data_IF_463289685611
#
_entry.id   IF_463289685611
#
_cell.length_a   1.000
_cell.length_b   1.000
_cell.length_c   1.000
_cell.angle_alpha   90.00
_cell.angle_beta   90.00
_cell.angle_gamma   90.00
#
_symmetry.space_group_name_H-M   'P 1'
#
loop_
_entity.id
_entity.type
_entity.pdbx_description
1 polymer ?
#
# COMPACT_ATOMS: atom_id res chain seq x y z
N UNK A 1 15.37 -13.65 19.32
CA UNK A 1 15.41 -12.70 18.40
C UNK A 1 16.65 -11.57 18.42
N UNK A 2 17.28 -11.67 16.85
CA UNK A 2 18.61 -11.31 16.94
C UNK A 2 18.72 -9.90 16.66
N UNK A 3 19.68 -9.01 16.65
CA UNK A 3 20.06 -7.74 16.23
C UNK A 3 19.35 -7.60 15.05
N UNK A 4 19.15 -8.39 14.14
CA UNK A 4 19.09 -8.64 12.61
C UNK A 4 17.91 -8.41 12.64
N UNK A 5 16.53 -8.83 13.58
CA UNK A 5 15.22 -8.58 13.32
C UNK A 5 15.00 -7.73 14.16
N UNK A 6 16.24 -6.89 14.90
CA UNK A 6 15.94 -5.25 15.41
C UNK A 6 16.32 -4.34 14.43
N UNK A 7 16.83 -4.40 13.12
CA UNK A 7 17.39 -3.57 12.19
C UNK A 7 16.22 -3.39 10.92
N UNK A 8 15.50 -4.03 10.77
CA UNK A 8 14.43 -4.13 9.69
C UNK A 8 13.67 -3.02 9.79
N UNK A 9 13.50 -2.00 8.97
CA UNK A 9 13.19 -1.20 8.49
C UNK A 9 11.38 -1.38 8.45
N UNK A 10 10.90 -0.82 9.32
CA UNK A 10 9.29 -1.47 9.28
C UNK A 10 8.13 -0.24 8.57
N UNK A 11 7.19 -1.14 8.02
CA UNK A 11 6.28 -0.43 6.94
C UNK A 11 5.64 0.41 7.36
N UNK A 12 5.43 0.67 9.11
CA UNK A 12 5.02 2.11 9.44
C UNK A 12 6.02 2.97 9.12
N UNK A 13 7.55 2.77 9.15
CA UNK A 13 8.53 3.65 9.22
C UNK A 13 8.29 4.08 7.60
N UNK A 14 8.35 3.52 6.88
CA UNK A 14 8.28 3.56 5.19
C UNK A 14 7.27 4.47 4.98
N UNK A 15 5.72 3.70 5.73
CA UNK A 15 4.11 4.49 5.40
C UNK A 15 4.24 6.09 5.83
N UNK A 16 5.36 6.03 7.14
CA UNK A 16 5.46 8.01 7.72
C UNK A 16 5.80 8.59 6.91
N UNK A 17 6.81 7.79 6.24
CA UNK A 17 8.24 8.52 5.25
C UNK A 17 7.30 9.17 3.80
N UNK A 18 6.71 8.14 3.41
CA UNK A 18 6.06 8.81 2.54
C UNK A 18 4.32 9.91 2.60
N UNK A 19 4.19 9.48 3.72
CA UNK A 19 3.32 10.67 4.74
C UNK A 19 3.96 12.29 4.58
N UNK A 20 5.42 11.83 5.28
CA UNK A 20 5.78 13.09 5.43
C UNK A 20 5.94 13.99 3.67
N UNK A 21 6.54 13.31 3.08
CA UNK A 21 6.15 13.57 1.13
C UNK A 21 5.47 14.41 1.06
N UNK A 22 4.45 13.61 1.50
CA UNK A 22 2.62 13.77 1.26
C UNK A 22 2.31 15.50 1.54
N UNK A 23 2.91 15.39 3.09
CA UNK A 23 2.71 16.95 3.82
C UNK A 23 3.38 17.98 3.22
N UNK A 24 4.36 17.67 2.86
CA UNK A 24 5.54 18.56 2.16
C UNK A 24 4.98 19.18 0.61
N UNK A 25 4.07 18.48 -0.17
CA UNK A 25 3.55 18.83 -0.94
C UNK A 25 2.88 18.77 -0.79
N UNK A 26 1.65 18.68 -0.25
CA UNK A 26 0.48 19.59 0.18
C UNK A 26 0.75 20.98 0.41
N UNK A 27 1.45 21.64 1.83
CA UNK A 27 1.86 22.71 1.65
C UNK A 27 2.64 23.12 0.89
N UNK A 28 3.30 22.41 -0.30
CA UNK A 28 3.82 23.57 -1.50
C UNK A 28 2.42 23.87 -2.29
N UNK A 29 1.83 22.64 -2.90
CA UNK A 29 1.11 23.07 -3.41
C UNK A 29 0.11 24.41 -3.13
N UNK A 30 -0.39 24.21 -1.89
CA UNK A 30 -1.64 24.92 -1.17
C UNK A 30 -0.89 26.71 -0.78
N UNK A 31 0.06 26.76 -0.94
CA UNK A 31 1.47 27.96 -0.53
C UNK A 31 0.79 27.64 1.08
N UNK A 32 1.04 27.00 1.44
CA UNK A 32 0.66 26.78 3.11
C UNK A 32 1.46 27.14 3.91
N UNK A 33 1.83 27.67 5.26
CA UNK A 33 2.84 28.52 6.03
C UNK A 33 2.95 26.86 7.18
N UNK A 34 4.31 26.57 7.28
CA UNK A 34 4.43 25.74 7.95
C UNK A 34 4.15 25.20 9.14
N UNK A 35 3.78 26.83 9.97
CA UNK A 35 3.33 26.72 11.30
C UNK A 35 2.04 26.54 11.54
N UNK A 36 1.06 26.31 10.56
CA UNK A 36 -0.26 27.04 10.52
C UNK A 36 -0.85 25.38 10.94
N UNK A 37 -2.39 25.75 11.55
CA UNK A 37 -3.35 25.10 12.05
C UNK A 37 -4.06 23.78 11.21
N UNK A 38 -4.32 22.75 10.84
CA UNK A 38 -5.20 21.92 9.73
C UNK A 38 -5.84 21.06 10.44
N UNK A 39 -7.78 21.52 9.75
CA UNK A 39 -8.41 20.49 9.85
C UNK A 39 -8.49 19.23 9.72
N UNK A 40 -9.24 17.80 10.31
CA UNK A 40 -8.87 16.73 9.89
C UNK A 40 -9.40 16.43 8.25
N UNK A 41 -10.45 17.27 7.74
CA UNK A 41 -10.51 17.52 6.57
C UNK A 41 -9.35 17.99 5.33
N UNK A 42 -8.27 18.68 6.04
CA UNK A 42 -7.58 19.34 5.30
C UNK A 42 -6.30 18.23 5.26
N UNK A 43 -5.79 17.69 6.17
CA UNK A 43 -4.92 16.45 6.49
C UNK A 43 -5.27 15.34 4.91
N UNK A 44 -6.78 15.01 5.07
CA UNK A 44 -7.31 14.35 4.42
C UNK A 44 -7.15 14.83 2.82
N UNK A 45 -7.64 15.70 2.63
CA UNK A 45 -7.53 16.32 0.81
C UNK A 45 -6.29 16.66 0.77
N UNK A 46 -5.90 17.77 1.30
CA UNK A 46 -4.08 18.38 0.90
C UNK A 46 -3.53 17.22 1.49
N UNK A 47 -2.99 16.27 2.37
CA UNK A 47 -2.13 15.72 2.48
C UNK A 47 -2.60 14.31 2.07
N UNK A 48 -3.48 13.77 1.60
CA UNK A 48 -3.99 12.55 1.13
C UNK A 48 -4.28 11.30 2.61
N UNK A 49 -4.19 11.92 3.32
CA UNK A 49 -4.12 11.06 4.65
C UNK A 49 -5.45 10.05 4.56
N UNK A 50 -5.24 8.58 4.71
CA UNK A 50 -6.07 7.69 4.71
C UNK A 50 -7.19 7.62 5.74
N UNK A 51 -8.12 6.92 6.24
CA UNK A 51 -8.91 6.76 7.51
C UNK A 51 -7.72 5.78 8.42
N UNK A 52 -6.90 5.13 7.97
CA UNK A 52 -6.15 4.31 8.34
C UNK A 52 -4.41 5.08 8.96
N UNK A 53 -4.12 6.21 7.79
CA UNK A 53 -3.01 7.06 8.63
C UNK A 53 -3.62 8.17 10.01
N UNK A 54 -5.01 8.43 9.66
CA UNK A 54 -5.96 9.51 10.38
C UNK A 54 -5.87 8.84 12.41
N UNK A 55 -5.48 7.32 11.98
CA UNK A 55 -5.94 6.05 12.99
C UNK A 55 -4.55 6.11 13.66
N UNK A 56 -3.44 5.79 12.68
CA UNK A 56 -2.49 5.06 13.23
C UNK A 56 -0.94 6.14 13.15
N UNK A 57 -0.85 7.18 12.48
CA UNK A 57 0.32 8.09 12.04
C UNK A 57 -0.10 9.30 12.57
N UNK A 58 -1.39 10.34 12.44
CA UNK A 58 -1.53 11.30 12.59
C UNK A 58 -0.84 11.76 14.21
N UNK A 59 -0.88 10.98 15.25
CA UNK A 59 -0.16 11.17 16.41
C UNK A 59 1.53 11.61 16.38
N UNK A 60 1.92 10.85 15.40
CA UNK A 60 3.48 10.86 15.02
C UNK A 60 3.80 12.34 14.54
N UNK A 61 2.78 12.96 13.45
CA UNK A 61 2.87 14.36 13.17
C UNK A 61 2.52 15.03 13.62
N UNK A 62 1.68 15.62 14.00
CA UNK A 62 0.81 16.51 14.48
C UNK A 62 0.49 16.47 16.17
N UNK A 63 0.44 17.40 16.65
CA UNK A 63 0.08 17.49 17.94
C UNK A 63 -1.60 18.18 17.71
N UNK A 64 -2.77 17.90 18.88
CA UNK A 64 -3.80 18.29 18.73
C UNK A 64 -3.98 19.46 19.27
N UNK A 65 -4.36 20.15 18.98
CA UNK A 65 -5.02 21.60 19.55
C UNK A 65 -6.63 22.27 19.88
N UNK A 66 -7.41 21.34 20.72
CA UNK A 66 -9.44 21.50 20.40
C UNK A 66 -9.42 21.00 19.18
N UNK A 67 -9.92 21.55 17.94
CA UNK A 67 -10.31 21.20 17.07
C UNK A 67 -9.48 20.68 15.87
N UNK A 68 -8.62 21.53 15.97
CA UNK A 68 -7.30 21.47 15.15
C UNK A 68 -5.94 20.53 15.20
N UNK A 69 -4.77 20.64 14.16
CA UNK A 69 -3.75 19.82 14.36
C UNK A 69 -2.66 21.02 13.57
N UNK A 70 -1.64 20.55 14.41
CA UNK A 70 -0.47 21.62 13.99
C UNK A 70 0.64 20.89 13.80
N UNK A 71 1.63 20.85 13.22
CA UNK A 71 2.82 19.99 13.03
C UNK A 71 3.77 19.95 13.87
N UNK A 72 4.29 18.82 14.58
CA UNK A 72 5.56 18.82 15.96
C UNK A 72 6.64 19.66 15.25
N UNK A 73 7.23 20.27 16.60
CA UNK A 73 8.60 21.16 16.07
C UNK A 73 9.48 20.15 15.36
N UNK A 74 9.94 19.05 15.78
CA UNK A 74 10.49 18.05 15.00
C UNK A 74 10.39 17.95 13.46
N UNK A 75 8.43 17.64 12.94
CA UNK A 75 8.64 17.74 11.91
C UNK A 75 8.51 19.16 10.81
N UNK A 76 8.28 20.33 11.87
CA UNK A 76 8.43 21.18 11.14
C UNK A 76 9.39 21.60 10.41
N UNK A 77 10.96 21.27 11.76
CA UNK A 77 12.37 21.53 11.31
C UNK A 77 12.22 20.98 9.71
N UNK A 78 12.05 19.05 10.17
CA UNK A 78 11.97 18.42 8.67
C UNK A 78 11.25 18.96 7.61
N UNK A 79 10.16 19.12 7.70
CA UNK A 79 9.50 19.43 6.18
C UNK A 79 10.03 21.12 5.59
N UNK A 80 10.77 22.18 6.70
CA UNK A 80 11.62 23.31 6.50
C UNK A 80 12.63 22.73 5.86
N UNK A 81 13.59 22.05 6.01
CA UNK A 81 14.74 21.42 5.78
C UNK A 81 14.43 20.74 4.49
N UNK A 82 13.52 19.86 4.07
CA UNK A 82 12.98 19.37 2.87
C UNK A 82 12.65 20.32 1.72
N UNK A 83 11.82 21.31 2.39
CA UNK A 83 11.52 22.46 1.13
C UNK A 83 12.90 23.27 0.47
N UNK A 84 13.84 23.02 1.62
CA UNK A 84 14.87 24.33 1.53
C UNK A 84 15.74 23.45 0.51
N UNK A 85 15.97 21.44 0.75
CA UNK A 85 16.61 20.99 -0.24
C UNK A 85 16.05 20.99 -1.83
N UNK A 86 14.52 21.35 -1.75
CA UNK A 86 13.83 21.52 -3.10
C UNK A 86 13.84 22.40 -3.96
N UNK A 87 14.10 23.56 -3.29
CA UNK A 87 13.94 24.95 -3.61
C UNK A 87 15.39 24.97 -4.39
N UNK A 88 16.61 24.24 -3.68
CA UNK A 88 17.97 24.32 -4.19
C UNK A 88 18.01 23.25 -5.49
N UNK A 89 16.87 22.42 -5.63
CA UNK A 89 17.59 21.54 -6.84
C UNK A 89 16.48 22.02 -8.05
N UNK A 90 15.10 23.09 -7.64
CA UNK A 90 14.69 22.89 -8.40
C UNK A 90 15.24 23.83 -9.95
N UNK A 91 16.36 24.46 -9.89
CA UNK A 91 17.22 25.12 -10.62
C UNK A 91 17.60 24.07 -11.69
N UNK A 92 17.99 22.96 -11.55
CA UNK A 92 18.94 21.97 -12.29
C UNK A 92 17.91 21.43 -12.52
N UNK A 93 16.59 20.50 -12.03
CA UNK A 93 15.46 19.71 -12.44
C UNK A 93 15.44 19.39 -13.26
N UNK A 94 15.55 20.27 -14.77
CA UNK A 94 14.81 19.86 -16.07
C UNK A 94 15.89 19.09 -16.90
N UNK A 95 17.12 19.65 -16.36
CA UNK A 95 18.62 19.87 -16.88
C UNK A 95 18.83 18.13 -15.88
N UNK A 96 18.51 17.72 -14.95
CA UNK A 96 18.84 16.86 -14.32
C UNK A 96 18.04 15.44 -14.91
N UNK A 97 16.33 15.62 -15.05
CA UNK A 97 15.53 14.34 -15.78
C UNK A 97 16.20 14.15 -17.43
N UNK A 98 16.53 15.29 -18.12
CA UNK A 98 16.98 14.67 -18.90
C UNK A 98 18.33 13.94 -19.52
N UNK A 99 18.76 14.25 -18.27
CA UNK A 99 20.57 13.45 -18.44
C UNK A 99 20.11 12.19 -17.71
N UNK A 100 19.07 12.08 -17.17
CA UNK A 100 18.99 10.62 -16.45
C UNK A 100 18.11 9.91 -17.42
N UNK A 101 17.12 10.12 -18.07
CA UNK A 101 16.45 9.85 -19.33
C UNK A 101 17.14 9.35 -20.39
N UNK A 102 18.41 10.22 -20.68
CA UNK A 102 19.36 9.40 -22.15
C UNK A 102 19.87 8.66 -21.28
N UNK A 103 20.25 8.34 -20.02
CA UNK A 103 21.43 7.14 -19.10
C UNK A 103 20.67 6.21 -19.16
N UNK A 104 20.23 5.99 -17.74
CA UNK A 104 19.03 5.06 -17.17
C UNK A 104 17.64 4.66 -18.50
N UNK A 105 16.88 6.22 -18.76
CA UNK A 105 16.13 5.61 -19.32
C UNK A 105 16.15 4.77 -20.84
N UNK A 106 17.23 5.22 -21.34
CA UNK A 106 17.83 4.10 -22.30
C UNK A 106 17.88 3.23 -22.18
N UNK A 107 18.60 3.25 -20.89
CA UNK A 107 18.89 1.74 -20.48
C UNK A 107 17.59 0.36 -20.41
N UNK A 108 16.80 1.27 -19.39
CA UNK A 108 15.84 0.36 -18.75
C UNK A 108 15.01 0.23 -20.25
N UNK A 109 14.91 1.39 -21.27
CA UNK A 109 13.99 0.68 -22.71
C UNK A 109 14.58 -0.17 -23.49
N UNK A 110 15.80 -0.37 -23.41
CA UNK A 110 16.67 -1.56 -24.02
C UNK A 110 16.05 -2.86 -23.72
N UNK A 111 16.22 -2.72 -22.49
CA UNK A 111 16.12 -3.99 -21.19
C UNK A 111 14.28 -4.13 -21.63
N UNK A 112 13.54 -3.67 -21.34
CA UNK A 112 12.02 -3.89 -21.79
C UNK A 112 11.56 -4.31 -23.19
N UNK A 113 12.46 -3.92 -24.22
CA UNK A 113 12.06 -4.03 -25.43
C UNK A 113 12.67 -5.50 -26.64
N UNK A 114 13.95 -5.71 -25.41
CA UNK A 114 14.57 -6.50 -26.08
C UNK A 114 14.39 -8.32 -25.56
N UNK A 115 13.40 -9.30 -26.14
CA UNK A 115 13.31 -10.40 -25.52
C UNK A 115 14.38 -11.37 -25.47
N UNK A 116 15.63 -10.87 -25.77
CA UNK A 116 17.40 -11.30 -25.32
C UNK A 116 18.48 -10.58 -24.80
N UNK A 117 17.59 -9.71 -23.77
CA UNK A 117 18.76 -8.91 -23.13
C UNK A 117 19.03 -9.70 -22.15
N UNK A 118 20.78 -9.07 -21.92
CA UNK A 118 21.45 -9.69 -21.02
C UNK A 118 21.68 -8.20 -20.40
N UNK A 119 21.41 -9.00 -18.89
CA UNK A 119 21.61 -7.44 -18.07
C UNK A 119 23.21 -7.22 -17.88
N UNK A 120 24.03 -6.06 -18.28
CA UNK A 120 24.69 -5.87 -18.37
C UNK A 120 25.15 -5.16 -16.76
N UNK A 121 25.51 -5.85 -16.27
CA UNK A 121 26.23 -5.10 -14.68
C UNK A 121 27.38 -4.19 -14.56
N UNK A 122 27.80 -4.12 -16.01
CA UNK A 122 29.22 -3.26 -16.07
C UNK A 122 28.57 -1.71 -16.74
N UNK A 123 27.86 -1.61 -17.66
CA UNK A 123 27.49 -0.81 -18.28
C UNK A 123 26.28 -0.12 -17.13
N UNK A 124 25.60 -0.94 -16.35
CA UNK A 124 25.00 -0.24 -15.20
C UNK A 124 25.38 0.13 -13.96
N UNK A 125 26.24 -0.41 -13.87
CA UNK A 125 27.51 0.40 -12.80
C UNK A 125 28.37 1.65 -12.89
N UNK A 126 28.35 2.31 -14.33
CA UNK A 126 28.86 2.98 -15.29
C UNK A 126 27.90 3.90 -15.05
N UNK A 127 26.29 3.56 -15.46
CA UNK A 127 25.81 4.77 -15.45
C UNK A 127 25.20 5.16 -13.89
N UNK A 128 24.88 4.33 -13.03
CA UNK A 128 24.96 4.63 -12.14
C UNK A 128 25.75 5.87 -11.27
N UNK A 129 27.29 5.59 -11.54
CA UNK A 129 28.25 6.29 -11.33
C UNK A 129 28.03 7.83 -11.90
N UNK A 130 27.61 7.59 -13.16
CA UNK A 130 27.55 8.98 -13.86
C UNK A 130 26.55 9.68 -13.26
N UNK A 131 25.54 8.98 -12.94
CA UNK A 131 24.09 10.21 -12.31
C UNK A 131 24.30 10.16 -10.55
N UNK A 132 26.00 9.37 -10.09
CA UNK A 132 25.67 10.46 -8.64
C UNK A 132 25.54 11.81 -8.78
N UNK A 133 25.60 13.00 -9.54
CA UNK A 133 25.18 13.99 -8.81
C UNK A 133 23.94 14.30 -9.42
N UNK A 134 23.03 13.26 -10.33
CA UNK A 134 21.63 13.78 -10.93
C UNK A 134 20.84 13.27 -9.58
N UNK A 135 20.79 12.30 -9.11
CA UNK A 135 20.08 11.94 -7.96
C UNK A 135 19.56 12.25 -6.95
N UNK A 136 20.42 13.50 -6.07
CA UNK A 136 20.05 14.26 -5.57
C UNK A 136 19.13 15.01 -5.73
N UNK A 137 19.50 15.84 -6.90
CA UNK A 137 18.58 16.90 -7.39
C UNK A 137 17.03 16.39 -7.94
N UNK A 138 17.25 15.05 -8.85
CA UNK A 138 15.41 14.53 -8.65
C UNK A 138 15.11 13.97 -7.79
N UNK A 139 15.77 13.39 -6.73
CA UNK A 139 14.74 13.58 -5.32
C UNK A 139 14.68 14.71 -4.66
N UNK A 140 15.17 15.61 -4.49
CA UNK A 140 14.59 16.84 -3.85
C UNK A 140 13.49 17.22 -5.09
N UNK A 141 13.74 17.68 -5.86
CA UNK A 141 12.90 18.44 -6.81
C UNK A 141 12.16 17.73 -7.07
N UNK A 142 11.80 16.18 -7.24
CA UNK A 142 10.40 15.73 -7.43
C UNK A 142 9.77 15.68 -6.01
N UNK A 143 10.32 15.06 -4.96
CA UNK A 143 10.17 14.57 -3.65
C UNK A 143 9.30 13.40 -4.25
N UNK A 144 9.30 12.40 -4.50
CA UNK A 144 9.02 10.76 -5.21
C UNK A 144 8.47 10.44 -4.03
N UNK A 145 7.38 9.99 -3.68
CA UNK A 145 6.75 9.10 -3.24
C UNK A 145 7.26 7.52 -3.88
N UNK A 146 7.33 6.49 -2.86
CA UNK A 146 7.94 5.46 -3.30
C UNK A 146 7.36 4.70 -2.51
N UNK A 147 7.68 3.15 -3.78
CA UNK A 147 6.88 2.45 -3.20
C UNK A 147 7.44 1.81 -1.49
N UNK A 148 6.99 1.32 -0.52
CA UNK A 148 7.22 0.86 0.81
C UNK A 148 8.25 -0.58 0.69
N UNK A 149 7.92 -1.51 0.20
CA UNK A 149 9.03 -2.45 -0.28
C UNK A 149 10.31 -1.87 -0.91
N UNK A 150 10.55 -0.73 -1.61
CA UNK A 150 11.83 -0.44 -1.86
C UNK A 150 12.67 -0.11 -0.36
N UNK A 151 12.26 1.17 0.40
CA UNK A 151 12.73 0.96 1.71
C UNK A 151 12.92 -0.15 2.49
N UNK A 152 11.68 -0.96 2.65
CA UNK A 152 11.92 -2.49 3.73
C UNK A 152 12.86 -3.41 2.67
N UNK A 153 13.18 -3.82 2.10
CA UNK A 153 14.10 -4.64 1.38
C UNK A 153 14.97 -4.00 1.22
N UNK A 154 15.73 -2.82 1.34
CA UNK A 154 16.80 -1.73 1.38
C UNK A 154 16.95 -1.82 2.73
N UNK A 155 16.17 -1.60 3.60
CA UNK A 155 16.59 -1.82 4.94
C UNK A 155 16.88 0.08 5.28
N UNK A 156 16.26 0.86 4.28
CA UNK A 156 17.23 2.28 4.63
C UNK A 156 15.73 3.69 3.83
N UNK A 157 15.71 4.61 4.68
CA UNK A 157 15.12 5.63 3.93
C UNK A 157 15.83 6.24 3.17
N UNK A 158 15.42 6.60 1.62
CA UNK A 158 16.38 7.51 0.76
C UNK A 158 16.79 8.20 1.41
N UNK A 159 16.41 9.26 2.49
CA UNK A 159 17.03 10.67 3.00
C UNK A 159 18.27 10.43 3.82
N UNK A 160 18.44 9.05 4.51
CA UNK A 160 19.27 8.66 5.00
C UNK A 160 20.62 8.86 4.63
N UNK A 161 20.71 8.46 3.15
CA UNK A 161 22.03 8.10 2.21
C UNK A 161 21.35 7.90 0.69
N UNK A 162 21.13 8.85 0.24
CA UNK A 162 20.29 8.93 -1.22
C UNK A 162 21.07 8.10 -2.52
N UNK A 163 22.44 8.09 -2.34
CA UNK A 163 23.64 7.72 -3.66
C UNK A 163 23.11 6.42 -2.84
N UNK A 164 23.46 5.46 -1.39
CA UNK A 164 23.03 3.92 -1.33
C UNK A 164 21.92 3.50 -2.04
N UNK A 165 20.87 4.79 -1.33
CA UNK A 165 19.40 3.61 -1.50
C UNK A 165 19.15 3.81 -2.66
N UNK A 166 19.47 4.57 -3.94
CA UNK A 166 19.96 4.52 -5.34
C UNK A 166 20.32 3.77 -6.34
N UNK A 167 21.24 2.86 -5.02
CA UNK A 167 22.21 1.95 -6.00
C UNK A 167 21.22 0.51 -6.42
N UNK A 168 20.40 0.58 -6.94
CA UNK A 168 19.39 -0.89 -7.43
C UNK A 168 19.11 -0.31 -8.66
N UNK A 169 18.74 -1.46 -9.57
CA UNK A 169 17.79 -0.77 -10.74
C UNK A 169 16.40 -0.43 -10.37
N UNK A 170 15.86 -1.39 -9.53
CA UNK A 170 14.42 -0.73 -9.37
C UNK A 170 14.02 0.26 -9.03
N UNK A 171 15.17 0.97 -7.59
CA UNK A 171 15.19 2.26 -6.77
C UNK A 171 15.32 3.38 -8.22
N UNK A 172 16.30 3.37 -9.29
CA UNK A 172 16.44 3.80 -10.58
C UNK A 172 15.20 4.05 -11.36
N UNK A 173 14.69 2.81 -11.30
CA UNK A 173 12.86 2.44 -11.93
C UNK A 173 12.13 3.51 -11.35
N UNK A 174 12.38 3.77 -9.98
CA UNK A 174 11.12 4.05 -9.49
C UNK A 174 11.33 5.68 -9.67
N UNK A 175 12.59 6.51 -9.83
CA UNK A 175 12.99 7.79 -10.25
C UNK A 175 12.50 7.72 -11.97
N UNK A 176 13.13 6.66 -12.69
CA UNK A 176 12.09 6.95 -13.30
C UNK A 176 10.58 7.08 -13.93
N UNK A 177 9.60 6.39 -13.48
CA UNK A 177 8.71 6.47 -13.21
C UNK A 177 8.35 7.73 -12.32
N UNK A 178 8.63 8.21 -11.67
CA UNK A 178 8.37 9.60 -11.68
C UNK A 178 8.64 10.88 -12.93
N UNK A 179 9.66 10.58 -13.19
CA UNK A 179 9.96 11.46 -14.01
C UNK A 179 8.95 11.75 -15.22
N UNK A 180 8.49 10.33 -15.90
CA UNK A 180 7.52 9.95 -16.73
C UNK A 180 6.19 9.66 -16.36
N UNK A 181 5.85 10.36 -15.10
CA UNK A 181 4.61 11.05 -13.84
C UNK A 181 3.53 9.33 -14.22
N UNK A 182 4.48 8.32 -14.08
CA UNK A 182 3.96 7.08 -13.80
C UNK A 182 4.79 6.73 -11.81
N UNK A 183 4.72 7.65 -11.33
CA UNK A 183 5.21 7.88 -9.81
C UNK A 183 4.01 7.10 -8.87
N UNK A 184 4.64 6.31 -7.95
CA UNK A 184 3.88 6.34 -6.92
C UNK A 184 2.76 7.52 -6.09
N UNK A 185 1.74 7.83 -6.27
CA UNK A 185 0.93 8.66 -5.45
C UNK A 185 0.31 8.32 -3.98
N UNK A 186 0.02 9.15 -3.45
CA UNK A 186 -0.91 9.24 -1.82
C UNK A 186 -2.37 9.45 -2.51
N UNK A 187 -2.98 8.28 -2.30
CA UNK A 187 -4.45 8.47 -3.15
C UNK A 187 -5.38 8.21 -1.40
N UNK A 188 -6.61 8.36 -1.90
CA UNK A 188 -7.49 8.40 -0.84
C UNK A 188 -8.82 7.39 -1.25
N UNK A 189 -8.34 7.09 -2.36
CA UNK A 189 -9.47 5.91 -2.86
C UNK A 189 -9.76 5.07 -2.28
N UNK A 190 -8.78 4.01 -2.02
CA UNK A 190 -9.12 3.31 -1.15
C UNK A 190 -9.95 3.08 0.28
N UNK A 191 -10.12 4.33 0.36
CA UNK A 191 -11.30 4.39 1.94
C UNK A 191 -12.64 4.57 1.42
N UNK A 192 -12.66 4.32 0.22
CA UNK A 192 -14.22 4.76 -0.67
C UNK A 192 -14.60 3.02 -0.52
N UNK A 193 -13.88 2.12 -0.44
CA UNK A 193 -14.72 1.00 0.34
C UNK A 193 -14.55 -0.05 1.63
N UNK A 194 -14.18 1.41 2.57
CA UNK A 194 -14.37 1.10 4.11
C UNK A 194 -15.79 1.08 4.37
N UNK A 195 -16.30 0.62 5.37
CA UNK A 195 -17.40 0.61 5.86
C UNK A 195 -18.75 -0.05 4.96
N UNK A 196 -18.61 -0.58 3.97
CA UNK A 196 -19.68 -0.62 3.39
C UNK A 196 -20.11 -1.69 3.56
N UNK A 197 -21.12 -2.19 3.37
CA UNK A 197 -21.76 -3.54 3.93
C UNK A 197 -21.85 -4.30 2.58
N UNK A 198 -21.33 -5.44 2.11
CA UNK A 198 -21.33 -6.41 1.00
C UNK A 198 -21.98 -7.42 1.44
N UNK A 199 -22.37 -8.21 0.53
CA UNK A 199 -23.01 -9.96 0.46
C UNK A 199 -21.99 -10.62 0.39
N UNK A 200 -21.84 -12.03 1.28
CA UNK A 200 -21.00 -12.89 0.69
C UNK A 200 -21.56 -14.39 1.29
N UNK A 201 -22.05 -15.10 -0.41
CA UNK A 201 -23.23 -16.23 -0.36
C UNK A 201 -21.85 -17.39 -0.23
N UNK A 202 -22.06 -17.96 0.90
CA UNK A 202 -21.61 -19.54 0.92
C UNK A 202 -22.65 -20.36 0.87
N UNK A 203 -22.67 -21.50 0.13
CA UNK A 203 -23.88 -23.03 0.29
C UNK A 203 -23.21 -23.53 1.36
N UNK A 204 -23.98 -24.31 1.85
CA UNK A 204 -23.93 -25.41 2.96
C UNK A 204 -24.72 -26.25 2.43
N UNK A 205 -24.07 -27.41 2.88
CA UNK A 205 -24.77 -28.86 2.71
C UNK A 205 -25.38 -28.91 3.91
N UNK A 206 -25.23 -28.70 4.72
CA UNK A 206 -26.19 -28.56 6.08
C UNK A 206 -27.86 -28.63 6.23
N UNK A 207 -27.44 -27.14 5.14
CA UNK A 207 -29.24 -26.56 5.20
C UNK A 207 -29.66 -26.64 3.78
N UNK A 208 -28.55 -26.99 2.62
CA UNK A 208 -28.71 -27.43 1.22
C UNK A 208 -29.52 -26.16 0.43
N UNK A 209 -29.00 -24.91 0.90
CA UNK A 209 -28.96 -23.64 0.47
C UNK A 209 -27.90 -22.60 1.23
N UNK A 210 -27.66 -21.56 0.16
CA UNK A 210 -26.97 -20.53 0.49
C UNK A 210 -27.21 -19.74 1.74
N UNK A 211 -26.34 -19.83 2.76
CA UNK A 211 -26.15 -18.61 4.20
C UNK A 211 -25.33 -17.14 3.36
N UNK A 212 -26.46 -16.22 3.34
CA UNK A 212 -25.54 -14.78 3.16
C UNK A 212 -25.37 -14.12 4.78
N UNK A 213 -23.91 -14.18 4.53
CA UNK A 213 -22.86 -13.06 5.16
C UNK A 213 -22.89 -12.16 4.70
N UNK A 214 -23.65 -10.68 6.14
CA UNK A 214 -22.91 -9.53 5.23
C UNK A 214 -21.76 -9.16 6.10
N UNK A 215 -20.71 -8.56 4.79
CA UNK A 215 -19.30 -8.45 5.25
C UNK A 215 -18.58 -7.08 4.72
N UNK A 216 -17.77 -6.17 6.08
CA UNK A 216 -17.48 -4.72 5.75
C UNK A 216 -16.17 -4.74 5.68
N UNK A 217 -15.16 -3.93 5.12
CA UNK A 217 -14.05 -3.78 4.84
C UNK A 217 -13.57 -2.91 6.09
N UNK A 218 -12.99 -3.13 6.89
CA UNK A 218 -12.55 -1.73 7.88
C UNK A 218 -10.77 -1.54 8.11
N UNK A 219 -10.64 -0.58 8.81
CA UNK A 219 -9.17 0.00 8.29
C UNK A 219 -8.34 -1.00 9.24
N UNK A 220 -8.58 -2.19 10.30
CA UNK A 220 -7.67 -3.34 10.35
C UNK A 220 -8.04 -4.76 9.65
N UNK A 221 -9.29 -4.79 9.00
CA UNK A 221 -9.63 -6.35 8.59
C UNK A 221 -10.92 -6.16 7.77
N UNK A 222 -11.99 -6.71 8.24
CA UNK A 222 -12.96 -7.44 7.87
C UNK A 222 -13.70 -7.31 8.75
N UNK A 223 -15.11 -6.89 9.17
CA UNK A 223 -16.22 -6.90 10.31
C UNK A 223 -17.32 -8.03 9.17
N UNK A 224 -18.04 -9.15 10.19
CA UNK A 224 -18.85 -10.33 9.68
C UNK A 224 -19.92 -9.67 10.55
N UNK A 225 -21.07 -9.87 9.93
CA UNK A 225 -22.58 -10.12 10.31
C UNK A 225 -23.40 -10.88 9.85
N UNK A 226 -24.00 -12.07 11.15
CA UNK A 226 -24.70 -13.25 10.51
C UNK A 226 -25.12 -13.41 11.86
N UNK A 227 -26.56 -14.23 11.59
CA UNK A 227 -27.42 -14.90 12.48
C UNK A 227 -26.63 -15.34 13.64
N UNK A 228 -25.49 -16.15 13.71
CA UNK A 228 -25.26 -17.13 14.91
C UNK A 228 -23.81 -16.44 15.28
N UNK A 229 -22.84 -15.87 14.66
CA UNK A 229 -21.43 -15.18 15.08
C UNK A 229 -21.16 -13.97 14.46
N UNK A 230 -21.35 -12.96 15.14
CA UNK A 230 -20.96 -11.63 14.48
C UNK A 230 -19.45 -11.15 15.07
N UNK A 231 -18.72 -10.15 14.21
CA UNK A 231 -17.44 -9.73 14.99
C UNK A 231 -16.52 -9.51 13.76
N UNK A 232 -15.21 -8.71 14.67
CA UNK A 232 -14.21 -8.40 13.41
C UNK A 232 -13.19 -9.79 13.40
N UNK A 233 -12.66 -9.79 11.87
CA UNK A 233 -11.55 -10.46 11.29
C UNK A 233 -10.47 -9.39 11.19
N UNK A 234 -9.26 -10.54 11.28
CA UNK A 234 -7.86 -10.08 10.75
C UNK A 234 -8.22 -9.70 8.56
N UNK A 235 -7.08 -9.25 8.32
CA UNK A 235 -7.46 -9.39 6.97
C UNK A 235 -7.52 -10.08 5.82
N UNK A 236 -7.10 -11.60 6.55
CA UNK A 236 -7.57 -12.79 5.98
C UNK A 236 -8.50 -13.48 6.31
N UNK A 237 -9.62 -13.13 7.12
CA UNK A 237 -10.77 -13.28 7.41
C UNK A 237 -10.43 -13.95 8.91
N UNK A 238 -9.80 -14.58 9.03
CA UNK A 238 -9.29 -15.00 10.52
C UNK A 238 -10.07 -14.17 11.94
N UNK A 239 -11.00 -14.95 12.59
CA UNK A 239 -12.04 -14.59 13.39
C UNK A 239 -13.44 -14.56 13.17
N UNK A 240 -14.29 -13.83 13.14
CA UNK A 240 -16.12 -14.36 12.79
C UNK A 240 -16.18 -15.30 11.34
N UNK A 241 -15.12 -14.68 10.32
CA UNK A 241 -15.89 -15.79 9.36
C UNK A 241 -15.34 -17.57 9.40
N UNK A 242 -14.16 -17.15 9.75
CA UNK A 242 -13.61 -18.50 9.59
C UNK A 242 -14.59 -19.01 11.03
N UNK A 243 -14.71 -18.82 11.94
CA UNK A 243 -15.59 -19.40 12.88
C UNK A 243 -16.81 -20.10 12.54
N UNK A 244 -17.59 -18.80 11.88
CA UNK A 244 -18.66 -19.16 10.99
C UNK A 244 -18.97 -20.29 10.42
N UNK A 245 -17.99 -20.40 9.24
CA UNK A 245 -17.51 -21.22 8.75
C UNK A 245 -17.57 -22.95 9.01
N UNK A 246 -16.25 -22.80 10.53
CA UNK A 246 -16.12 -23.89 10.87
C UNK A 246 -17.31 -24.79 11.58
N UNK A 247 -18.15 -23.78 12.25
CA UNK A 247 -18.94 -23.59 12.73
C UNK A 247 -20.37 -24.66 12.01
N UNK A 248 -20.49 -24.03 11.12
CA UNK A 248 -21.53 -24.98 9.99
C UNK A 248 -20.47 -26.02 9.46
N UNK A 249 -19.33 -26.44 9.67
CA UNK A 249 -19.00 -27.39 8.64
C UNK A 249 -18.52 -27.43 7.10
N UNK A 250 -18.20 -26.26 6.97
CA UNK A 250 -18.31 -26.04 5.95
C UNK A 250 -16.78 -26.05 5.08
N UNK A 251 -16.17 -27.13 4.05
CA UNK A 251 -14.90 -27.55 3.66
C UNK A 251 -14.62 -26.52 2.35
N UNK A 252 -13.40 -26.28 2.73
CA UNK A 252 -12.85 -25.05 2.30
C UNK A 252 -11.16 -25.23 1.87
N UNK A 253 -10.19 -24.79 0.95
CA UNK A 253 -9.21 -24.46 0.99
C UNK A 253 -9.12 -23.41 2.02
N UNK A 254 -8.59 -23.76 3.44
CA UNK A 254 -8.81 -22.65 4.45
C UNK A 254 -7.60 -21.13 3.99
N UNK A 255 -6.13 -22.51 3.89
CA UNK A 255 -5.11 -21.18 3.56
C UNK A 255 -4.94 -20.32 2.25
N UNK A 256 -5.66 -21.01 1.24
CA UNK A 256 -6.00 -20.20 0.05
C UNK A 256 -6.73 -19.14 -0.10
N UNK A 257 -8.11 -19.39 0.82
CA UNK A 257 -8.91 -18.49 0.90
C UNK A 257 -8.26 -16.90 1.61
N UNK A 258 -7.61 -17.42 2.71
CA UNK A 258 -6.71 -16.44 3.70
C UNK A 258 -5.74 -15.52 2.93
N UNK A 259 -5.24 -16.41 2.49
CA UNK A 259 -4.71 -15.72 1.07
C UNK A 259 -5.36 -14.73 0.34
N UNK A 260 -6.12 -14.88 -0.46
CA UNK A 260 -6.69 -14.65 -1.01
C UNK A 260 -7.87 -13.19 -0.60
N UNK A 261 -8.49 -13.58 0.58
CA UNK A 261 -8.52 -12.31 1.71
C UNK A 261 -7.78 -11.23 2.13
N UNK A 262 -6.60 -11.89 2.35
CA UNK A 262 -5.73 -10.64 2.60
C UNK A 262 -5.78 -9.84 1.43
N UNK A 263 -4.89 -10.60 0.32
CA UNK A 263 -4.31 -9.86 -0.94
C UNK A 263 -5.87 -8.55 -1.23
N UNK A 264 -6.83 -9.46 -1.60
CA UNK A 264 -8.36 -8.49 -1.56
C UNK A 264 -8.08 -7.40 -0.17
N UNK A 265 -8.03 -6.92 0.57
CA UNK A 265 -7.72 -6.57 1.84
C UNK A 265 -6.76 -5.04 1.54
N UNK A 266 -5.61 -5.64 1.25
CA UNK A 266 -4.69 -4.54 0.67
C UNK A 266 -4.98 -3.87 -0.90
N UNK A 267 -5.45 -5.11 -1.59
CA UNK A 267 -5.46 -4.43 -2.98
C UNK A 267 -6.54 -3.11 -2.76
N UNK A 268 -8.21 -3.61 -1.99
CA UNK A 268 -8.66 -2.48 -1.34
C UNK A 268 -8.12 -1.18 -0.75
N UNK A 269 -7.57 -1.25 -0.08
CA UNK A 269 -6.64 -0.21 1.02
C UNK A 269 -6.12 1.04 -0.24
N UNK A 270 -5.31 0.22 -1.14
CA UNK A 270 -4.38 0.66 -1.80
C UNK A 270 -5.44 1.32 -3.24
N UNK A 271 -6.62 0.93 -2.98
CA UNK A 271 -7.58 2.46 -4.06
C UNK A 271 -7.69 1.20 -5.45
N UNK A 272 -6.92 0.08 -5.70
CA UNK A 272 -6.90 -0.18 -6.81
C UNK A 272 -8.33 -1.28 -7.31
N UNK A 273 -9.11 -1.41 -6.13
CA UNK A 273 -10.36 -1.93 -6.56
C UNK A 273 -11.52 -0.80 -6.31
N UNK A 274 -12.37 -0.47 -6.66
CA UNK A 274 -13.59 -0.20 -6.75
C UNK A 274 -14.95 -0.89 -5.92
N UNK A 275 -15.87 -0.36 -5.04
CA UNK A 275 -16.86 -0.90 -4.24
C UNK A 275 -17.67 -2.13 -4.59
N UNK A 276 -17.54 -1.87 -5.99
CA UNK A 276 -18.40 -2.82 -7.20
C UNK A 276 -17.26 -4.16 -7.61
N UNK A 277 -16.22 -3.56 -7.62
CA UNK A 277 -15.43 -4.85 -7.78
C UNK A 277 -14.90 -5.71 -6.55
N UNK A 278 -14.85 -4.85 -5.50
CA UNK A 278 -14.72 -5.30 -4.44
C UNK A 278 -15.54 -6.39 -3.49
N UNK A 279 -16.97 -6.26 -3.93
CA UNK A 279 -18.31 -7.43 -4.04
C UNK A 279 -18.37 -7.85 -4.96
N UNK A 280 -17.74 -8.07 -6.02
CA UNK A 280 -17.54 -9.25 -7.13
C UNK A 280 -16.62 -9.86 -6.68
N UNK A 281 -15.43 -9.68 -6.34
CA UNK A 281 -14.17 -10.20 -5.56
C UNK A 281 -14.43 -10.80 -4.73
N UNK A 282 -15.09 -10.26 -3.47
CA UNK A 282 -15.44 -11.32 -2.61
C UNK A 282 -16.50 -12.10 -2.83
N UNK A 283 -17.46 -11.67 -3.68
CA UNK A 283 -18.61 -13.03 -3.82
C UNK A 283 -17.53 -14.57 -4.80
N UNK A 284 -16.34 -13.90 -5.45
CA UNK A 284 -15.75 -14.92 -6.31
C UNK A 284 -15.29 -16.14 -4.92
N UNK A 285 -14.94 -15.25 -4.17
CA UNK A 285 -14.02 -16.06 -3.02
C UNK A 285 -15.33 -17.01 -1.91
N UNK A 286 -16.24 -16.55 -2.03
CA UNK A 286 -17.24 -17.53 -1.65
C UNK A 286 -17.76 -18.92 -2.63
N UNK A 287 -17.97 -18.21 -3.70
CA UNK A 287 -18.03 -19.24 -5.11
C UNK A 287 -16.91 -20.09 -5.06
N UNK A 288 -15.81 -20.22 -5.11
CA UNK A 288 -14.54 -21.01 -4.54
C UNK A 288 -15.05 -21.62 -3.72
N UNK A 289 -15.16 -21.20 -2.09
CA UNK A 289 -16.31 -21.99 -0.91
C UNK A 289 -16.98 -23.15 -1.34
N UNK A 290 -17.98 -22.64 -1.66
CA UNK A 290 -18.98 -23.39 -1.97
C UNK A 290 -19.30 -24.42 -3.19
N UNK A 291 -17.99 -24.05 -4.24
CA UNK A 291 -18.01 -24.80 -5.23
C UNK A 291 -16.86 -26.16 -4.53
N UNK A 292 -15.77 -26.02 -3.30
CA UNK A 292 -15.30 -26.92 -2.72
C UNK A 292 -16.33 -27.74 -2.43
N UNK A 293 -17.29 -27.24 -1.35
CA UNK A 293 -17.90 -27.95 -0.53
C UNK A 293 -19.00 -28.48 -0.82
N UNK A 294 -19.92 -28.17 -2.12
CA UNK A 294 -20.30 -29.15 -2.96
C UNK A 294 -19.65 -30.22 -3.73
N UNK A 295 -18.64 -30.04 -3.91
CA UNK A 295 -17.46 -31.34 -4.51
C UNK A 295 -17.40 -32.44 -3.20
N UNK A 296 -17.07 -32.04 -2.29
CA UNK A 296 -17.13 -32.88 -0.75
C UNK A 296 -18.29 -33.88 -0.37
N UNK A 297 -19.29 -33.20 -1.29
CA UNK A 297 -21.02 -33.96 -1.03
C UNK A 297 -20.76 -34.82 -1.71
N UNK A 298 -20.79 -34.11 -3.20
CA UNK A 298 -21.26 -34.98 -4.26
C UNK A 298 -20.51 -36.16 -4.84
N UNK A 299 -18.82 -35.78 -4.09
CA UNK A 299 -18.45 -37.10 -4.07
C UNK A 299 -17.54 -37.99 -3.00
N UNK A 300 -18.66 -37.75 -2.13
CA UNK A 300 -18.34 -38.84 -1.08
C UNK A 300 -19.51 -39.96 -1.74
N UNK A 301 -18.52 -41.27 -1.72
CA UNK A 301 -19.65 -42.41 -2.22
C UNK A 301 -20.16 -42.92 -1.27
N UNK A 302 -21.33 -43.14 -1.46
CA UNK A 302 -22.51 -43.44 -0.87
C UNK A 302 -22.63 -44.06 0.56
N UNK A 303 -21.88 -45.32 0.45
CA UNK A 303 -21.60 -46.11 1.72
C UNK A 303 -21.17 -45.42 3.14
N UNK A 304 -20.58 -44.32 2.45
CA UNK A 304 -19.40 -43.41 4.09
C UNK A 304 -20.77 -42.85 4.44
N UNK A 305 -21.87 -42.13 4.04
CA UNK A 305 -22.81 -40.94 4.66
C UNK A 305 -22.92 -40.61 5.45
N UNK A 306 -21.17 -39.62 5.47
CA UNK A 306 -20.70 -39.13 6.95
C UNK A 306 -20.53 -37.49 6.98
N UNK A 307 -21.72 -37.32 6.01
CA UNK A 307 -21.95 -35.63 5.66
C UNK A 307 -23.52 -35.81 5.46
#
# INVERSE_FOLDING_TARGET
>A
MTEEELMRLSEATARRRNLLISIIRGILKENYEVSREYTVSEIETAFHFRKRDIAYNLGYFFNKKDDSFVLKKKMMNEVQRIIHNQQLALGQLETAKVLFIKSFGRFYDDRKNNTNFSFDHERFRKIFSDLHPVIPILHWGMLPILLKWLMINSGRLPEDDLIAFYDHYDMLTALLNEIRGEGETMETKGDETLNKEMTFSVYTRRWGHSDDYRIERTIDGWEVHHISINGKCAKDGEGALMINLHHDGIFFPEDGVKYALSNLWDDAEDGKVTPEELQEKLQQIADWISSVEKAVGDNQPDWVNYY
#
